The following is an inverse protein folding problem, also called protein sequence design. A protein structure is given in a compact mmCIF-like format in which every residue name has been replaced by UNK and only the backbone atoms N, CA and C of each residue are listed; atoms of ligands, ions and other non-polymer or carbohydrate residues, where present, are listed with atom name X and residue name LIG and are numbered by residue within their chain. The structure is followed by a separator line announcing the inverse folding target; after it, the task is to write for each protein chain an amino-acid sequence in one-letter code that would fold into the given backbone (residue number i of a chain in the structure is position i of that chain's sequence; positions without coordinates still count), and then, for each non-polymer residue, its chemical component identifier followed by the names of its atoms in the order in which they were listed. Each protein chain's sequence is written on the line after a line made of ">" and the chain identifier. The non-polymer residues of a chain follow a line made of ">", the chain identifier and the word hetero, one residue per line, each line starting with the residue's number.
data_IF_329479921799
#
_entry.id   IF_329479921799
#
_cell.length_a   1.000
_cell.length_b   1.000
_cell.length_c   1.000
_cell.angle_alpha   90.00
_cell.angle_beta   90.00
_cell.angle_gamma   90.00
#
_symmetry.space_group_name_H-M   'P 1'
#
loop_
_entity.id
_entity.type
_entity.pdbx_description
1 polymer ?
#
# COMPACT_ATOMS: atom_id res chain seq x y z
N UNK A 1 7.66 12.66 17.43
CA UNK A 1 9.05 12.85 16.38
C UNK A 1 10.28 11.78 16.95
N UNK A 2 10.84 12.22 18.20
CA UNK A 2 11.53 11.39 18.55
C UNK A 2 11.70 9.45 18.25
N UNK A 3 10.36 9.15 18.84
CA UNK A 3 10.26 7.66 18.91
C UNK A 3 9.73 7.45 16.93
N UNK A 4 9.13 8.41 16.49
CA UNK A 4 9.22 8.22 15.15
C UNK A 4 10.94 7.88 14.38
N UNK A 5 11.43 9.09 14.70
CA UNK A 5 12.55 8.85 14.16
C UNK A 5 13.58 7.67 14.89
N UNK A 6 13.08 7.24 15.70
CA UNK A 6 13.74 5.74 16.39
C UNK A 6 13.30 4.52 15.73
N UNK A 7 12.12 4.56 15.33
CA UNK A 7 11.28 3.19 15.03
C UNK A 7 10.71 3.02 13.57
N UNK A 8 10.74 4.97 12.88
CA UNK A 8 10.31 4.36 11.65
C UNK A 8 11.55 3.20 10.70
N UNK A 9 10.69 2.88 9.85
CA UNK A 9 11.37 1.93 8.61
C UNK A 9 11.96 2.90 7.83
N UNK A 10 11.96 3.98 7.21
CA UNK A 10 12.42 4.46 6.51
C UNK A 10 13.25 6.06 7.25
N UNK A 11 14.15 6.64 6.79
CA UNK A 11 14.79 7.55 7.13
C UNK A 11 13.45 8.71 7.01
N UNK A 12 13.66 9.63 8.03
CA UNK A 12 12.20 11.05 8.47
C UNK A 12 12.50 11.83 7.23
N UNK A 13 11.40 11.65 6.41
CA UNK A 13 11.19 12.62 5.45
C UNK A 13 10.09 13.77 5.97
N UNK A 14 10.41 14.95 5.72
CA UNK A 14 9.47 16.38 5.67
C UNK A 14 8.94 16.39 4.25
N UNK A 15 7.85 16.07 3.88
CA UNK A 15 7.46 16.19 2.49
C UNK A 15 6.59 17.52 2.01
N UNK A 16 6.81 18.14 0.89
CA UNK A 16 5.74 18.94 1.00
C UNK A 16 4.52 19.37 0.65
N UNK A 17 3.50 19.89 1.29
CA UNK A 17 2.06 19.77 1.45
C UNK A 17 1.18 18.94 0.31
N UNK A 18 0.81 17.70 0.27
CA UNK A 18 0.42 17.07 -0.74
C UNK A 18 -1.55 16.32 -0.05
N UNK A 19 -2.16 15.98 -0.72
CA UNK A 19 -3.82 14.71 -0.92
C UNK A 19 -4.37 16.04 0.61
N UNK A 20 -4.11 17.29 0.45
CA UNK A 20 -4.55 17.85 1.42
C UNK A 20 -6.27 17.58 1.33
N UNK A 21 -7.36 17.22 2.60
CA UNK A 21 -8.22 16.83 2.36
C UNK A 21 -9.19 17.94 1.62
N UNK A 22 -10.00 18.09 0.44
CA UNK A 22 -11.00 19.13 -0.18
C UNK A 22 -10.61 20.15 -1.27
N UNK A 23 -9.05 19.59 -1.61
CA UNK A 23 -8.07 19.82 -2.39
C UNK A 23 -8.58 19.13 -3.61
N UNK A 24 -8.15 19.81 -5.03
CA UNK A 24 -7.51 18.75 -5.57
C UNK A 24 -6.81 17.87 -6.03
N UNK A 25 -5.69 18.27 -4.99
CA UNK A 25 -4.67 16.93 -4.66
C UNK A 25 -4.83 16.01 -4.20
N UNK A 26 -6.42 16.04 -3.57
CA UNK A 26 -6.85 15.00 -2.79
C UNK A 26 -8.03 13.86 -3.20
N UNK A 27 -8.21 13.81 -4.63
CA UNK A 27 -8.90 13.79 -5.77
C UNK A 27 -7.96 12.35 -6.10
N UNK A 28 -9.12 11.14 -6.96
CA UNK A 28 -8.43 10.44 -7.29
C UNK A 28 -8.35 10.90 -8.74
N UNK A 29 -7.73 10.53 -9.77
CA UNK A 29 -7.11 10.68 -10.84
C UNK A 29 -8.37 10.24 -11.64
N UNK A 30 -8.81 11.18 -12.80
CA UNK A 30 -10.18 11.35 -14.09
C UNK A 30 -9.84 9.55 -13.95
N UNK A 31 -9.35 9.06 -14.98
CA UNK A 31 -8.78 7.93 -15.51
C UNK A 31 -9.15 6.62 -14.24
N UNK A 32 -8.77 6.97 -13.80
CA UNK A 32 -9.02 5.76 -12.26
C UNK A 32 -10.07 5.62 -11.84
N UNK A 33 -10.49 6.58 -11.73
CA UNK A 33 -12.25 7.34 -10.92
C UNK A 33 -13.12 6.26 -12.48
N UNK A 34 -12.84 6.61 -13.22
CA UNK A 34 -13.60 6.33 -14.81
C UNK A 34 -13.67 4.71 -14.53
N UNK A 35 -12.46 4.05 -14.22
CA UNK A 35 -11.90 2.57 -14.30
C UNK A 35 -12.51 2.37 -13.00
N UNK A 36 -12.87 2.93 -12.07
CA UNK A 36 -13.64 1.98 -11.20
C UNK A 36 -15.41 2.19 -11.10
N UNK A 37 -15.45 3.44 -11.87
CA UNK A 37 -16.88 3.43 -12.09
C UNK A 37 -17.14 2.31 -13.35
N UNK A 38 -16.53 2.14 -14.36
CA UNK A 38 -16.71 1.19 -15.14
C UNK A 38 -17.16 -0.70 -15.02
N UNK A 39 -15.89 -1.03 -13.96
CA UNK A 39 -15.46 -1.79 -13.69
C UNK A 39 -17.12 -2.47 -12.70
N UNK A 40 -17.07 -1.10 -11.51
CA UNK A 40 -18.13 -1.64 -10.67
C UNK A 40 -19.47 -1.61 -11.30
N UNK A 41 -19.63 -1.04 -12.21
CA UNK A 41 -21.12 -1.21 -13.34
C UNK A 41 -20.88 -2.43 -14.42
N UNK A 42 -19.90 -3.34 -14.33
CA UNK A 42 -19.72 -4.42 -15.56
C UNK A 42 -19.50 -5.87 -14.36
N UNK A 43 -19.20 -5.48 -13.12
CA UNK A 43 -18.92 -6.66 -11.91
C UNK A 43 -20.34 -6.24 -11.46
N UNK A 44 -20.80 -5.47 -10.77
CA UNK A 44 -21.96 -5.30 -10.13
C UNK A 44 -21.78 -5.08 -8.69
N UNK A 45 -20.34 -4.57 -8.76
CA UNK A 45 -19.66 -4.36 -7.09
C UNK A 45 -19.51 -2.78 -6.81
N UNK A 46 -19.44 -2.62 -5.58
CA UNK A 46 -19.39 -1.24 -4.93
C UNK A 46 -18.15 -1.56 -4.61
N UNK A 47 -17.59 -0.08 -5.10
CA UNK A 47 -15.97 -0.12 -4.70
C UNK A 47 -15.83 0.49 -3.00
N UNK A 48 -14.92 -0.03 -2.60
CA UNK A 48 -14.42 0.22 -0.83
C UNK A 48 -14.01 1.64 -1.34
N UNK A 49 -13.50 2.55 -0.54
CA UNK A 49 -12.68 4.03 -0.67
C UNK A 49 -12.39 3.89 1.28
N UNK A 50 -11.00 3.85 1.33
CA UNK A 50 -10.38 3.77 2.62
C UNK A 50 -9.48 5.35 2.29
N UNK A 51 -9.30 6.39 3.49
CA UNK A 51 -8.82 7.14 4.00
C UNK A 51 -7.72 6.92 4.42
N UNK A 52 -6.47 7.43 4.32
CA UNK A 52 -5.74 7.16 5.49
C UNK A 52 -4.62 8.64 5.67
N UNK A 53 -3.81 8.97 6.97
CA UNK A 53 -2.62 10.00 7.17
C UNK A 53 -3.45 10.94 7.93
N UNK A 54 -4.77 10.43 8.89
CA UNK A 54 -5.66 11.31 9.65
C UNK A 54 -5.11 11.78 11.10
N UNK A 55 -4.22 11.04 11.34
CA UNK A 55 -3.30 11.11 12.28
C UNK A 55 -2.29 12.06 12.58
N UNK A 56 -2.15 13.17 13.33
CA UNK A 56 -1.45 14.13 12.90
C UNK A 56 -0.11 13.98 13.50
N UNK A 57 0.45 13.17 14.39
CA UNK A 57 1.34 12.91 15.49
C UNK A 57 2.05 11.82 14.27
N UNK A 58 1.39 10.93 13.63
CA UNK A 58 2.74 9.76 12.89
C UNK A 58 2.43 9.99 11.54
N UNK A 59 3.36 9.21 10.90
CA UNK A 59 3.69 9.21 9.49
C UNK A 59 2.24 7.78 9.28
N UNK A 60 1.63 8.10 8.10
CA UNK A 60 0.68 6.70 7.34
C UNK A 60 0.80 6.45 6.20
N UNK A 61 2.22 5.56 5.82
CA UNK A 61 2.49 5.32 4.42
C UNK A 61 1.57 3.75 3.98
N UNK A 62 1.11 2.94 5.12
CA UNK A 62 0.58 1.87 4.56
C UNK A 62 -1.14 2.16 5.02
N UNK A 63 -1.63 0.94 4.23
CA UNK A 63 -3.13 1.54 4.16
C UNK A 63 -3.60 0.79 5.56
N UNK A 64 -2.88 -0.08 6.39
CA UNK A 64 -3.44 -0.74 7.11
C UNK A 64 -3.34 -0.25 8.66
N UNK A 65 -2.79 0.60 9.03
CA UNK A 65 -1.75 1.28 10.32
C UNK A 65 -0.71 2.40 9.80
N UNK A 66 -0.68 3.39 10.74
CA UNK A 66 0.66 4.21 10.89
C UNK A 66 1.84 3.55 10.98
N UNK A 67 2.89 4.28 10.05
CA UNK A 67 3.96 3.82 11.06
C UNK A 67 4.73 3.77 12.37
N UNK A 68 4.48 4.29 13.36
CA UNK A 68 4.12 4.49 15.11
C UNK A 68 2.78 4.74 15.35
N UNK A 69 2.16 3.73 15.44
CA UNK A 69 0.67 3.60 15.87
C UNK A 69 0.65 4.88 17.10
N UNK A 70 -0.26 6.08 16.97
CA UNK A 70 -0.25 7.00 18.57
C UNK A 70 -1.36 6.55 19.20
N UNK A 71 -0.57 6.12 20.69
CA UNK A 71 -1.40 5.55 21.79
C UNK A 71 -2.38 6.54 22.19
N UNK A 72 -2.86 7.79 21.80
CA UNK A 72 -3.86 8.31 22.06
C UNK A 72 -4.95 8.16 20.71
N UNK A 73 -4.81 7.65 19.99
CA UNK A 73 -5.50 7.38 18.72
C UNK A 73 -5.81 5.85 18.39
N UNK A 74 -6.50 5.28 18.99
CA UNK A 74 -6.86 3.84 18.85
C UNK A 74 -7.07 3.29 17.11
N UNK A 75 -7.21 4.07 16.02
CA UNK A 75 -7.60 4.17 14.99
C UNK A 75 -6.24 4.10 14.15
N UNK A 76 -5.14 4.40 14.84
CA UNK A 76 -3.65 4.66 14.32
C UNK A 76 -2.88 3.12 14.07
N UNK A 77 -3.48 2.37 14.73
CA UNK A 77 -3.04 0.84 15.14
C UNK A 77 -3.38 0.17 13.96
N UNK A 78 -2.80 -1.32 13.72
CA UNK A 78 -3.24 -1.85 12.82
C UNK A 78 -4.29 -2.52 12.61
N UNK A 79 -4.78 -1.90 11.32
CA UNK A 79 -6.39 -1.99 10.71
C UNK A 79 -6.61 -3.85 10.73
N UNK A 80 -6.38 -4.99 11.85
CA UNK A 80 -6.83 -6.59 11.46
C UNK A 80 -7.68 -6.97 10.53
N UNK A 81 -8.87 -5.97 10.85
CA UNK A 81 -10.35 -6.12 10.10
C UNK A 81 -10.40 -5.61 8.59
N UNK A 82 -9.37 -5.00 8.44
CA UNK A 82 -9.11 -4.40 6.79
C UNK A 82 -8.43 -5.71 6.34
N UNK A 83 -7.60 -6.45 6.93
CA UNK A 83 -6.21 -7.17 6.47
C UNK A 83 -6.81 -8.43 6.21
N UNK A 84 -7.83 -9.16 7.25
CA UNK A 84 -8.31 -9.68 6.99
C UNK A 84 -9.37 -9.96 5.80
N UNK A 85 -10.01 -8.85 5.57
CA UNK A 85 -11.08 -8.57 4.90
C UNK A 85 -10.67 -8.42 3.10
N UNK A 86 -9.50 -8.13 3.20
CA UNK A 86 -8.69 -8.15 1.82
C UNK A 86 -8.00 -9.61 1.60
N UNK A 87 -7.89 -10.31 2.34
CA UNK A 87 -7.25 -11.87 2.37
C UNK A 87 -8.17 -12.33 2.11
N UNK A 88 -9.09 -12.33 2.17
CA UNK A 88 -10.67 -13.26 1.96
C UNK A 88 -10.68 -13.69 0.61
N UNK A 89 -10.45 -12.88 -0.45
CA UNK A 89 -10.16 -12.79 -1.84
C UNK A 89 -8.70 -13.60 -2.33
N UNK A 90 -8.98 -14.55 -3.40
CA UNK A 90 -8.13 -15.58 -3.67
C UNK A 90 -6.91 -15.03 -4.76
N UNK A 91 -7.04 -14.32 -4.95
CA UNK A 91 -6.09 -12.79 -5.98
C UNK A 91 -6.02 -11.30 -4.71
N UNK A 92 -5.47 -10.93 -5.16
CA UNK A 92 -5.14 -9.53 -4.37
C UNK A 92 -3.61 -8.57 -5.63
N UNK A 93 -4.57 -7.85 -6.05
CA UNK A 93 -3.62 -7.50 -6.52
C UNK A 93 -3.25 -5.61 -6.29
N UNK A 94 -2.15 -5.44 -5.93
CA UNK A 94 -1.37 -3.95 -5.68
C UNK A 94 -0.95 -3.56 -6.23
N UNK A 95 -1.23 -2.22 -6.53
CA UNK A 95 -0.83 -1.23 -8.02
C UNK A 95 -0.64 0.11 -6.92
N UNK A 96 -0.40 0.81 -7.67
CA UNK A 96 -1.01 2.38 -7.30
C UNK A 96 0.67 3.30 -7.02
N UNK A 97 0.45 4.11 -6.21
CA UNK A 97 1.45 5.32 -5.88
C UNK A 97 1.75 5.60 -4.28
N UNK A 98 2.88 5.73 -3.55
CA UNK A 98 4.10 5.66 -4.55
C UNK A 98 4.76 3.97 -4.12
N UNK A 99 4.96 3.30 -5.26
CA UNK A 99 5.96 1.56 -5.16
C UNK A 99 6.32 2.34 -3.61
N UNK A 100 7.76 2.53 -3.83
CA UNK A 100 8.75 2.95 -2.78
C UNK A 100 8.23 3.23 -1.41
N UNK A 101 6.80 4.01 -1.50
CA UNK A 101 6.66 4.18 0.08
C UNK A 101 4.77 3.88 0.16
N UNK A 102 4.01 4.36 -0.05
CA UNK A 102 2.31 3.46 0.56
C UNK A 102 2.32 2.58 -0.09
N UNK A 103 2.76 2.00 -1.47
CA UNK A 103 2.37 0.60 -2.14
C UNK A 103 3.38 -0.63 -0.89
N UNK A 104 4.56 0.23 -1.03
CA UNK A 104 5.37 -1.12 -0.57
C UNK A 104 4.97 -1.28 1.51
N UNK A 105 4.64 0.17 1.87
CA UNK A 105 4.35 -0.29 3.01
C UNK A 105 3.03 -0.90 3.57
N UNK A 106 2.38 -0.59 2.47
CA UNK A 106 0.83 -1.38 2.30
C UNK A 106 1.40 -2.88 2.14
N UNK A 107 1.97 -3.39 1.25
CA UNK A 107 2.57 -4.72 1.11
C UNK A 107 3.76 -5.57 2.67
N UNK A 108 4.27 -4.19 3.45
CA UNK A 108 4.72 -4.75 4.41
C UNK A 108 3.88 -4.95 5.44
N UNK A 109 3.08 -4.36 5.67
CA UNK A 109 1.62 -4.53 6.36
C UNK A 109 1.45 -6.17 6.32
N UNK A 110 0.88 -6.36 5.01
CA UNK A 110 0.54 -7.69 4.93
C UNK A 110 1.14 -8.77 4.90
N UNK A 111 2.09 -9.08 4.59
CA UNK A 111 3.34 -9.99 4.41
C UNK A 111 4.19 -9.64 6.00
N UNK A 112 4.09 -8.71 6.89
CA UNK A 112 4.40 -8.71 8.33
C UNK A 112 3.17 -9.51 9.12
N UNK A 113 1.98 -9.18 9.12
CA UNK A 113 0.68 -10.04 9.62
C UNK A 113 0.88 -11.01 8.98
N UNK A 114 0.98 -11.75 8.10
CA UNK A 114 0.47 -13.11 7.97
C UNK A 114 1.47 -13.71 7.48
N UNK A 115 2.90 -13.19 7.54
CA UNK A 115 4.10 -13.74 7.36
C UNK A 115 4.07 -15.29 8.08
N UNK A 116 3.44 -15.92 8.53
CA UNK A 116 3.65 -17.22 9.29
C UNK A 116 2.92 -18.07 8.43
N UNK A 117 2.16 -17.60 7.19
CA UNK A 117 1.53 -18.28 6.65
C UNK A 117 1.78 -17.68 5.06
N UNK A 118 2.53 -18.83 4.66
CA UNK A 118 3.17 -18.46 3.23
C UNK A 118 2.14 -18.97 2.09
N UNK A 119 1.48 -19.61 2.11
CA UNK A 119 0.56 -20.54 0.95
C UNK A 119 -0.42 -18.56 1.07
N UNK A 120 -0.70 -18.16 1.97
CA UNK A 120 -1.76 -17.38 2.03
C UNK A 120 -1.17 -15.98 1.53
N UNK A 121 0.23 -15.58 1.24
CA UNK A 121 0.92 -14.41 0.65
C UNK A 121 0.96 -15.20 -1.04
N UNK A 122 0.87 -16.06 -1.14
CA UNK A 122 1.27 -16.62 -2.55
C UNK A 122 -0.58 -15.65 -3.39
N UNK A 123 -1.46 -15.31 -2.71
CA UNK A 123 -2.75 -14.40 -2.99
C UNK A 123 -1.96 -13.06 -3.47
N UNK A 124 -1.34 -12.40 -2.75
CA UNK A 124 -1.00 -11.22 -3.06
C UNK A 124 0.40 -11.50 -4.48
N UNK A 125 -0.03 -10.34 -5.73
CA UNK A 125 -0.14 -10.20 -6.91
C UNK A 125 0.66 -8.66 -6.96
N UNK A 126 2.07 -8.17 -6.83
CA UNK A 126 2.53 -7.40 -7.03
C UNK A 126 2.42 -6.66 -8.61
N UNK A 127 2.14 -5.66 -8.78
CA UNK A 127 2.22 -5.29 -10.34
C UNK A 127 3.12 -4.28 -10.54
N UNK A 128 4.09 -4.59 -11.19
CA UNK A 128 5.72 -4.53 -11.19
C UNK A 128 5.39 -2.77 -12.22
N UNK A 129 4.59 -3.19 -13.34
CA UNK A 129 4.78 -1.93 -14.42
C UNK A 129 3.14 -1.11 -14.37
N UNK A 130 2.84 -1.54 -12.80
CA UNK A 130 1.71 -0.16 -12.44
C UNK A 130 2.23 0.80 -11.03
N UNK A 131 3.40 0.53 -11.26
CA UNK A 131 3.55 1.25 -9.89
C UNK A 131 5.09 2.26 -9.83
N UNK A 132 5.53 3.30 -9.49
CA UNK A 132 6.37 4.06 -9.87
C UNK A 132 7.01 4.46 -8.28
N UNK A 133 8.43 4.56 -8.32
CA UNK A 133 8.60 5.11 -6.83
C UNK A 133 9.11 6.81 -7.34
N UNK A 134 8.98 7.23 -6.16
CA UNK A 134 9.13 8.66 -5.51
C UNK A 134 10.76 9.00 -6.20
N UNK A 135 11.03 10.14 -6.94
CA UNK A 135 12.48 10.28 -7.31
C UNK A 135 13.22 11.19 -6.54
N UNK A 136 14.42 11.27 -5.86
CA UNK A 136 15.18 11.68 -5.38
C UNK A 136 16.34 11.99 -5.32
N UNK A 137 16.98 13.23 -4.95
CA UNK A 137 18.21 13.84 -6.04
C UNK A 137 19.42 12.85 -5.10
N UNK A 138 19.37 12.24 -4.29
CA UNK A 138 20.29 11.61 -3.38
C UNK A 138 19.94 10.00 -2.96
N UNK A 139 18.76 9.81 -2.82
CA UNK A 139 18.23 8.21 -1.90
C UNK A 139 17.68 7.22 -3.27
N UNK A 140 18.37 6.43 -3.59
CA UNK A 140 17.50 5.68 -4.63
C UNK A 140 16.54 4.95 -4.27
N UNK A 141 15.21 5.63 -4.12
CA UNK A 141 14.06 4.84 -3.41
C UNK A 141 13.84 3.67 -4.31
N UNK A 142 14.11 3.40 -5.60
CA UNK A 142 13.83 2.40 -6.39
C UNK A 142 14.25 1.22 -6.48
N UNK A 143 15.54 1.14 -5.88
CA UNK A 143 16.60 0.35 -5.51
C UNK A 143 16.21 -0.12 -4.23
N UNK A 144 15.87 0.77 -3.48
CA UNK A 144 15.23 -0.03 -2.52
C UNK A 144 13.89 -0.60 -2.17
N UNK A 145 13.36 -0.25 -3.05
CA UNK A 145 12.01 -0.79 -3.41
C UNK A 145 11.85 -2.12 -3.89
N UNK A 146 12.68 -2.26 -5.07
CA UNK A 146 13.10 -3.39 -5.75
C UNK A 146 13.55 -4.42 -4.44
N UNK A 147 14.90 -4.39 -3.99
CA UNK A 147 15.22 -5.05 -2.99
C UNK A 147 14.53 -5.71 -2.18
N UNK A 148 13.40 -4.95 -1.46
CA UNK A 148 12.50 -5.82 -0.73
C UNK A 148 11.05 -6.06 -1.06
N UNK A 149 11.15 -5.97 -2.38
CA UNK A 149 10.08 -6.91 -3.22
C UNK A 149 10.91 -8.09 -3.62
N UNK A 150 12.31 -8.13 -3.71
CA UNK A 150 12.82 -9.88 -4.21
C UNK A 150 12.38 -10.20 -2.69
N UNK A 151 12.97 -9.76 -1.86
CA UNK A 151 12.49 -9.94 -0.32
C UNK A 151 11.35 -10.79 -0.23
N UNK A 152 10.32 -9.83 -0.52
CA UNK A 152 8.74 -10.17 0.26
C UNK A 152 8.61 -11.46 -1.11
N UNK A 153 8.75 -11.39 -2.00
CA UNK A 153 8.82 -12.84 -3.74
C UNK A 153 9.71 -14.35 -2.82
N UNK A 154 10.38 -14.61 -1.85
CA UNK A 154 11.07 -15.24 -1.26
C UNK A 154 10.02 -15.38 -0.14
N UNK A 155 9.08 -14.75 0.52
CA UNK A 155 8.04 -14.92 1.43
C UNK A 155 6.78 -15.20 1.13
N UNK A 156 6.48 -15.69 -0.86
CA UNK A 156 4.94 -16.04 -1.24
C UNK A 156 4.79 -15.24 -2.04
N UNK A 157 4.96 -13.43 -2.15
CA UNK A 157 4.28 -12.68 -2.79
C UNK A 157 4.29 -13.11 -4.30
N UNK A 158 3.66 -12.51 -5.11
CA UNK A 158 3.88 -12.85 -6.82
C UNK A 158 3.92 -11.75 -7.29
N UNK A 159 5.29 -11.49 -7.56
CA UNK A 159 5.60 -9.90 -8.63
C UNK A 159 5.04 -10.27 -9.93
N UNK A 160 4.31 -9.54 -10.55
CA UNK A 160 3.53 -9.48 -11.52
C UNK A 160 3.62 -8.66 -12.71
N UNK A 161 3.35 -9.01 -13.88
CA UNK A 161 2.98 -7.79 -15.27
C UNK A 161 1.54 -7.75 -15.28
N UNK A 162 1.15 -6.60 -15.60
CA UNK A 162 -0.41 -6.45 -16.01
C UNK A 162 -0.74 -7.16 -17.38
N UNK A 163 0.22 -7.17 -18.43
CA UNK A 163 0.23 -8.31 -19.27
C UNK A 163 0.22 -9.80 -18.90
N UNK A 164 0.58 -10.10 -18.27
CA UNK A 164 0.57 -11.59 -17.45
C UNK A 164 -1.16 -11.94 -17.55
N UNK A 165 -1.27 -13.38 -18.00
CA UNK A 165 -2.63 -13.83 -18.38
C UNK A 165 -2.57 -14.43 -16.99
N UNK A 166 -4.44 -13.81 -16.49
CA UNK A 166 -5.06 -14.18 -15.66
C UNK A 166 -5.88 -15.31 -15.15
N UNK A 167 -4.81 -16.53 -14.73
CA UNK A 167 -5.40 -17.54 -15.14
C UNK A 167 -6.51 -18.09 -14.23
N UNK A 168 -7.19 -18.27 -14.51
CA UNK A 168 -8.97 -18.81 -14.07
C UNK A 168 -8.51 -20.22 -13.53
N UNK A 169 -8.96 -20.13 -11.94
CA UNK A 169 -8.84 -21.62 -11.24
C UNK A 169 -10.18 -22.21 -11.08
#
# INVERSE_FOLDING_TARGET
>A
MHKLQEQAKKELMIWPYHTMEGTLGHMLLAPISEAIAWHSAARHTQPTYIVKGRTVRTEYYGIFGAEVPDPEVPESGLNVGLLDAVMKYDKVYVAGEAKSHCVLETERQVVGYFGHQPELLKKLLFLKDCTSSVQHPTIDFDALAESELARMEHQGVQLVLSTDPISYT
#
